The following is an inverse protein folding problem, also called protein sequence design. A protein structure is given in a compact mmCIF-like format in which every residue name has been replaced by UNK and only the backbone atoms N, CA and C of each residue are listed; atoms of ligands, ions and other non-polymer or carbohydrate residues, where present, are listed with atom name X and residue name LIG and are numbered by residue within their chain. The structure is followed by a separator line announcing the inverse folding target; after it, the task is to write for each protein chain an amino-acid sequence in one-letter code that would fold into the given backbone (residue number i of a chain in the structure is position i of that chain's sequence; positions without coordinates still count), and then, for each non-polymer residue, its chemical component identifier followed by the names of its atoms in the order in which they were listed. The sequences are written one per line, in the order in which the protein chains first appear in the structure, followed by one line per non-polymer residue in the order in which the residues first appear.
data_IF_423652492733
#
_entry.id   IF_423652492733
#
_cell.length_a   1.000
_cell.length_b   1.000
_cell.length_c   1.000
_cell.angle_alpha   90.00
_cell.angle_beta   90.00
_cell.angle_gamma   90.00
#
_symmetry.space_group_name_H-M   'P 1'
#
loop_
_entity.id
_entity.type
_entity.pdbx_description
1 polymer ?
#
# COMPACT_ATOMS: atom_id res chain seq x y z
N UNK A 1 19.22 -7.77 11.23
CA UNK A 1 19.45 -6.85 12.30
C UNK A 1 21.16 -6.05 12.41
N UNK A 2 21.39 -5.37 12.16
CA UNK A 2 22.90 -4.50 12.89
C UNK A 2 22.68 -3.91 13.94
N UNK A 3 23.79 -3.70 14.63
CA UNK A 3 23.69 -2.38 15.72
C UNK A 3 23.19 -1.22 15.57
N UNK A 4 23.29 -0.75 14.96
CA UNK A 4 22.66 0.44 14.39
C UNK A 4 21.06 0.57 14.71
N UNK A 5 20.29 -0.53 13.58
CA UNK A 5 18.92 -0.85 13.81
C UNK A 5 18.69 -1.43 15.43
N UNK A 6 19.50 -2.14 16.10
CA UNK A 6 19.50 -2.23 17.69
C UNK A 6 19.19 -0.81 18.67
N UNK A 7 19.85 0.24 18.16
CA UNK A 7 20.11 1.29 19.10
C UNK A 7 18.76 2.23 18.72
N UNK A 8 18.35 2.09 17.37
CA UNK A 8 17.35 3.00 17.37
C UNK A 8 15.80 2.12 17.75
N UNK A 9 16.15 1.07 17.80
CA UNK A 9 14.74 0.15 18.44
C UNK A 9 14.89 0.08 20.19
N UNK A 10 15.83 0.00 20.73
CA UNK A 10 16.24 0.38 22.17
C UNK A 10 15.68 1.84 22.43
N UNK A 11 16.35 2.86 21.35
CA UNK A 11 15.55 4.21 21.61
C UNK A 11 14.32 4.58 21.61
N UNK A 12 13.63 3.81 20.34
CA UNK A 12 11.86 3.72 20.47
C UNK A 12 11.26 3.42 21.69
N UNK A 13 11.87 2.24 22.42
CA UNK A 13 11.69 1.42 23.85
C UNK A 13 11.48 2.09 24.96
N UNK A 14 12.45 2.86 24.92
CA UNK A 14 13.20 3.52 25.93
C UNK A 14 11.91 5.20 26.10
N UNK A 15 11.50 5.40 24.86
CA UNK A 15 10.87 6.41 24.81
C UNK A 15 9.41 5.87 25.23
N UNK A 16 9.02 4.68 24.56
CA UNK A 16 7.56 4.15 24.82
C UNK A 16 7.25 4.22 26.34
N UNK A 17 8.43 3.83 27.02
CA UNK A 17 8.26 3.59 28.44
C UNK A 17 8.14 4.49 29.48
N UNK A 18 8.80 5.80 28.97
CA UNK A 18 9.28 6.65 29.79
C UNK A 18 10.19 6.72 30.55
N UNK A 19 11.28 5.98 30.14
CA UNK A 19 12.68 5.47 30.53
C UNK A 19 13.52 7.00 30.38
N UNK A 20 14.11 7.22 32.00
CA UNK A 20 15.10 7.92 31.20
C UNK A 20 16.68 7.56 31.05
N UNK A 21 17.08 7.98 31.05
CA UNK A 21 18.87 7.74 29.51
C UNK A 21 19.52 7.50 31.08
N UNK A 22 19.88 8.44 31.54
CA UNK A 22 20.96 7.80 33.06
C UNK A 22 20.15 6.89 33.74
N UNK A 23 18.65 6.15 33.80
CA UNK A 23 18.11 5.34 34.62
C UNK A 23 18.90 3.79 33.82
N UNK A 24 18.53 4.09 32.43
CA UNK A 24 19.08 2.93 31.23
C UNK A 24 20.18 2.85 32.10
N UNK A 25 20.91 3.91 31.99
CA UNK A 25 22.73 3.74 31.75
C UNK A 25 23.30 3.32 33.17
N UNK A 26 22.68 3.66 34.64
CA UNK A 26 22.80 3.07 35.72
C UNK A 26 22.02 1.58 36.02
N UNK A 27 21.19 0.97 34.98
CA UNK A 27 20.90 -0.16 35.56
C UNK A 27 21.89 -1.23 34.72
N UNK A 28 21.77 -0.57 32.70
CA UNK A 28 22.73 -1.21 31.78
C UNK A 28 24.64 -1.22 32.68
N UNK A 29 24.86 -0.99 33.58
CA UNK A 29 26.38 -0.34 33.92
C UNK A 29 26.83 0.06 32.70
N UNK A 30 26.25 1.28 31.84
CA UNK A 30 26.96 2.22 30.55
C UNK A 30 27.31 3.42 30.85
N UNK A 31 28.14 3.94 30.48
CA UNK A 31 28.05 5.36 30.11
C UNK A 31 26.72 6.09 29.34
N UNK A 32 26.36 7.31 30.11
CA UNK A 32 25.05 7.70 29.13
C UNK A 32 26.26 8.08 27.98
N UNK A 33 27.17 8.35 27.34
CA UNK A 33 27.91 8.50 26.22
C UNK A 33 27.82 7.42 25.45
N UNK A 34 27.99 6.57 26.16
CA UNK A 34 27.92 4.84 25.17
C UNK A 34 26.37 4.69 24.91
N UNK A 35 25.67 4.70 25.89
CA UNK A 35 24.05 5.22 25.29
C UNK A 35 23.81 6.16 24.22
N UNK A 36 24.18 6.85 24.51
CA UNK A 36 23.81 8.52 23.19
C UNK A 36 24.58 7.75 21.83
N UNK A 37 25.31 7.54 21.98
CA UNK A 37 26.00 6.64 20.52
C UNK A 37 25.53 5.43 20.11
N UNK A 38 24.57 4.64 20.84
CA UNK A 38 24.16 3.46 21.15
C UNK A 38 22.46 3.89 20.10
N UNK A 39 22.17 4.71 21.07
CA UNK A 39 20.64 5.58 20.48
C UNK A 39 20.71 6.13 19.00
N UNK A 40 21.57 6.21 18.78
CA UNK A 40 21.81 7.29 17.70
C UNK A 40 22.52 6.76 16.49
N UNK A 41 23.17 5.22 16.46
CA UNK A 41 23.41 4.27 15.99
C UNK A 41 25.43 4.96 15.22
N UNK A 42 25.55 5.48 16.48
CA UNK A 42 27.54 5.95 16.06
C UNK A 42 27.93 4.98 16.76
N UNK A 43 27.56 3.98 17.72
CA UNK A 43 28.67 2.91 18.34
C UNK A 43 28.98 1.41 17.30
N UNK A 44 30.19 1.79 17.23
CA UNK A 44 30.89 0.54 16.68
C UNK A 44 30.87 -0.85 17.26
N UNK A 45 30.60 -0.75 18.41
CA UNK A 45 30.24 -1.93 19.23
C UNK A 45 30.10 -2.22 20.65
N UNK A 46 29.52 -3.07 20.92
CA UNK A 46 28.83 -2.81 22.33
C UNK A 46 28.95 -4.62 22.72
N UNK A 47 29.35 -5.43 23.88
CA UNK A 47 29.11 -6.54 24.50
C UNK A 47 27.85 -6.63 24.74
N UNK A 48 27.78 -7.91 24.57
CA UNK A 48 26.69 -8.88 23.94
C UNK A 48 25.93 -8.71 25.75
N UNK A 49 26.50 -8.82 26.67
CA UNK A 49 26.05 -8.71 28.29
C UNK A 49 25.38 -7.05 28.41
N UNK A 50 25.90 -5.90 27.94
CA UNK A 50 25.58 -4.82 27.77
C UNK A 50 23.85 -4.52 27.04
N UNK A 51 24.12 -5.22 26.28
CA UNK A 51 22.87 -5.34 25.46
C UNK A 51 21.83 -6.08 25.93
N UNK A 52 22.15 -7.01 26.58
CA UNK A 52 20.87 -8.12 27.23
C UNK A 52 20.29 -7.01 28.95
N UNK A 53 21.75 -6.45 29.58
CA UNK A 53 20.85 -5.84 30.42
C UNK A 53 20.11 -4.76 29.95
N UNK A 54 20.29 -3.70 28.85
CA UNK A 54 19.15 -2.66 28.03
C UNK A 54 18.35 -3.58 27.59
N UNK A 55 17.87 -4.42 27.54
CA UNK A 55 16.56 -5.23 27.06
C UNK A 55 16.43 -5.73 28.28
N UNK A 56 16.77 -6.38 29.31
CA UNK A 56 16.34 -6.75 29.91
C UNK A 56 15.26 -5.28 31.37
N UNK A 57 15.89 -4.57 31.27
CA UNK A 57 15.89 -3.06 31.69
C UNK A 57 14.54 -2.18 31.34
N UNK A 58 14.16 -2.61 29.28
CA UNK A 58 13.04 -2.06 28.90
C UNK A 58 11.91 -3.37 28.70
N UNK A 59 11.90 -4.61 29.28
CA UNK A 59 11.64 -5.90 29.06
C UNK A 59 11.85 -6.39 27.76
N UNK A 60 12.56 -6.01 26.77
CA UNK A 60 12.58 -6.62 25.39
C UNK A 60 13.41 -7.65 25.68
N UNK A 61 13.18 -9.34 24.89
CA UNK A 61 13.88 -10.20 24.33
C UNK A 61 14.89 -9.84 23.63
N UNK A 62 15.73 -10.46 23.34
CA UNK A 62 16.73 -11.16 22.41
C UNK A 62 16.90 -12.74 21.96
N UNK A 63 16.09 -12.49 20.85
CA UNK A 63 15.45 -14.40 19.91
C UNK A 63 16.63 -14.19 18.95
N UNK A 64 16.81 -15.61 18.81
CA UNK A 64 17.93 -15.82 17.84
C UNK A 64 16.66 -16.52 16.53
N UNK A 65 17.19 -15.91 15.82
CA UNK A 65 16.44 -16.23 14.46
C UNK A 65 16.80 -16.78 13.26
N UNK A 66 16.51 -18.20 12.04
CA UNK A 66 17.15 -18.13 11.02
C UNK A 66 17.42 -16.67 10.41
N UNK A 67 18.36 -17.21 9.77
CA UNK A 67 18.72 -16.23 8.74
C UNK A 67 17.88 -16.40 7.48
N UNK A 68 17.10 -15.52 7.15
CA UNK A 68 16.22 -15.20 6.23
C UNK A 68 17.22 -14.76 4.95
N UNK A 69 17.19 -15.61 3.96
CA UNK A 69 17.71 -14.90 2.84
C UNK A 69 17.58 -14.05 2.00
N UNK A 70 18.35 -13.44 1.95
CA UNK A 70 17.88 -11.76 1.24
C UNK A 70 17.28 -12.12 -0.37
N UNK A 71 16.50 -11.48 -0.54
CA UNK A 71 16.07 -11.72 -1.58
C UNK A 71 16.82 -11.48 -2.62
N UNK A 72 16.70 -11.98 -3.82
CA UNK A 72 17.58 -11.44 -5.45
C UNK A 72 16.90 -10.25 -5.95
N UNK A 73 17.61 -9.95 -6.56
CA UNK A 73 17.26 -8.44 -7.47
C UNK A 73 16.36 -9.04 -8.47
N UNK A 74 16.10 -10.20 -9.03
CA UNK A 74 15.47 -11.60 -9.56
C UNK A 74 14.45 -11.61 -9.04
N UNK A 75 14.05 -12.15 -7.68
CA UNK A 75 12.92 -12.99 -7.27
C UNK A 75 12.02 -11.10 -6.54
N UNK A 76 12.88 -10.10 -6.24
CA UNK A 76 12.07 -9.30 -6.32
C UNK A 76 11.08 -8.62 -7.40
N UNK A 77 12.03 -8.92 -8.30
CA UNK A 77 11.50 -8.45 -10.08
C UNK A 77 9.95 -9.28 -10.20
N UNK A 78 10.31 -10.91 -10.32
CA UNK A 78 9.29 -11.77 -10.08
C UNK A 78 8.12 -11.53 -9.07
N UNK A 79 8.24 -11.06 -7.70
CA UNK A 79 7.26 -11.12 -6.78
C UNK A 79 6.25 -9.76 -7.44
N UNK A 80 6.80 -8.79 -8.05
CA UNK A 80 6.40 -7.39 -8.11
C UNK A 80 5.62 -7.76 -9.80
N UNK A 81 6.12 -8.18 -10.25
CA UNK A 81 5.07 -9.08 -11.58
C UNK A 81 4.17 -9.86 -11.06
N UNK A 82 4.29 -10.47 -10.12
CA UNK A 82 3.05 -11.70 -9.71
C UNK A 82 2.45 -10.17 -9.19
N UNK A 83 2.87 -9.25 -8.20
CA UNK A 83 1.87 -8.51 -7.49
C UNK A 83 1.00 -7.59 -8.72
N UNK A 84 1.72 -7.32 -9.53
CA UNK A 84 0.92 -6.06 -10.48
C UNK A 84 -0.23 -7.50 -11.54
N UNK A 85 0.16 -8.71 -11.18
CA UNK A 85 -0.59 -9.67 -11.96
C UNK A 85 -2.17 -10.12 -11.37
N UNK A 86 -1.69 -10.44 -10.18
CA UNK A 86 -2.60 -10.51 -8.69
C UNK A 86 -3.81 -9.19 -8.91
N UNK A 87 -2.94 -7.63 -9.12
CA UNK A 87 -3.95 -6.41 -8.95
C UNK A 87 -4.71 -6.48 -10.01
N UNK A 88 -4.22 -6.61 -11.14
CA UNK A 88 -4.71 -7.19 -12.44
C UNK A 88 -6.47 -8.06 -12.41
N UNK A 89 -5.86 -8.91 -12.37
CA UNK A 89 -6.68 -10.34 -11.95
C UNK A 89 -7.84 -9.96 -11.20
N UNK A 90 -7.44 -9.32 -9.80
CA UNK A 90 -8.54 -9.02 -9.39
C UNK A 90 -9.77 -8.13 -9.61
N UNK A 91 -8.99 -6.83 -10.66
CA UNK A 91 -9.90 -6.10 -11.17
C UNK A 91 -10.52 -6.76 -13.02
N UNK A 92 -9.82 -7.64 -13.22
CA UNK A 92 -10.26 -8.54 -13.99
C UNK A 92 -11.56 -9.54 -13.55
N UNK A 93 -11.83 -10.08 -12.45
CA UNK A 93 -13.00 -10.36 -11.98
C UNK A 93 -13.95 -9.27 -11.49
N UNK A 94 -14.90 -9.46 -12.71
CA UNK A 94 -15.91 -8.39 -12.32
C UNK A 94 -16.89 -9.06 -10.94
N UNK A 95 -18.14 -8.75 -11.14
CA UNK A 95 -19.05 -8.96 -10.22
C UNK A 95 -19.89 -10.38 -10.82
N UNK A 96 -19.42 -11.49 -10.33
CA UNK A 96 -20.05 -12.69 -10.68
C UNK A 96 -21.67 -12.79 -9.18
N UNK A 97 -22.64 -11.34 -10.02
CA UNK A 97 -24.04 -11.69 -9.71
C UNK A 97 -24.56 -12.20 -10.41
N UNK A 98 -25.63 -13.10 -10.50
CA UNK A 98 -26.97 -13.56 -10.82
C UNK A 98 -27.58 -12.49 -11.43
N UNK A 99 -28.10 -12.85 -12.93
CA UNK A 99 -28.47 -11.75 -13.19
C UNK A 99 -30.47 -12.39 -13.32
N UNK A 100 -30.68 -12.07 -12.26
CA UNK A 100 -32.11 -12.65 -11.95
C UNK A 100 -33.45 -11.15 -12.21
N UNK A 101 -34.41 -11.67 -12.88
CA UNK A 101 -35.71 -11.54 -12.79
C UNK A 101 -36.13 -10.06 -12.55
N UNK A 102 -36.47 -9.11 -13.72
CA UNK A 102 -37.60 -8.17 -13.13
C UNK A 102 -37.96 -7.21 -14.44
N UNK A 103 -38.20 -7.87 -15.84
CA UNK A 103 -38.95 -7.58 -17.21
C UNK A 103 -39.59 -8.17 -17.83
N UNK A 104 -40.50 -8.87 -17.13
CA UNK A 104 -42.20 -9.75 -18.05
C UNK A 104 -42.86 -8.53 -17.28
N UNK A 105 -43.02 -7.46 -17.88
CA UNK A 105 -44.81 -6.97 -18.46
C UNK A 105 -44.34 -6.69 -19.90
N UNK A 106 -45.63 -7.47 -20.29
CA UNK A 106 -46.90 -7.04 -21.40
C UNK A 106 -46.19 -6.87 -23.00
N UNK A 107 -46.48 -7.62 -24.11
CA UNK A 107 -46.83 -7.55 -25.08
C UNK A 107 -46.73 -7.23 -25.98
N UNK A 108 -46.24 -8.21 -27.10
CA UNK A 108 -45.99 -7.88 -28.52
C UNK A 108 -47.29 -7.35 -29.22
N UNK A 109 -46.28 -6.27 -30.19
CA UNK A 109 -47.50 -6.77 -31.81
C UNK A 109 -46.55 -7.45 -32.79
N UNK A 110 -46.65 -7.99 -33.79
CA UNK A 110 -46.51 -8.03 -34.94
C UNK A 110 -45.23 -7.41 -35.75
N UNK A 111 -45.07 -8.25 -36.53
CA UNK A 111 -44.11 -7.43 -37.74
C UNK A 111 -44.95 -7.51 -39.30
N UNK A 112 -45.03 -6.28 -39.41
CA UNK A 112 -45.55 -5.43 -40.90
C UNK A 112 -45.81 -4.21 -41.21
N UNK A 113 -44.90 -3.37 -41.22
CA UNK A 113 -44.78 -2.32 -42.02
C UNK A 113 -43.29 -2.04 -42.91
N UNK A 114 -43.39 -2.88 -43.46
CA UNK A 114 -41.81 -2.60 -44.70
C UNK A 114 -42.51 -1.70 -45.56
N UNK A 115 -42.04 -0.35 -45.65
CA UNK A 115 -42.63 0.53 -46.92
C UNK A 115 -43.32 1.54 -47.05
N UNK A 116 -43.63 2.66 -46.43
CA UNK A 116 -44.12 3.64 -47.15
C UNK A 116 -43.10 4.76 -46.20
N UNK A 117 -42.56 5.73 -46.77
CA UNK A 117 -41.96 7.04 -47.36
C UNK A 117 -40.48 7.26 -47.64
N UNK A 118 -39.70 6.46 -48.05
CA UNK A 118 -39.25 6.65 -49.16
C UNK A 118 -39.74 7.03 -50.75
N UNK A 119 -40.06 8.58 -50.70
CA UNK A 119 -40.23 9.30 -51.92
C UNK A 119 -41.21 10.29 -51.66
N UNK A 120 -40.94 11.65 -51.96
CA UNK A 120 -41.13 12.50 -52.66
C UNK A 120 -40.83 13.66 -52.09
N UNK A 121 -40.20 14.60 -52.37
CA UNK A 121 -39.53 15.23 -53.87
C UNK A 121 -40.02 16.70 -53.54
N UNK A 122 -39.42 17.81 -53.11
CA UNK A 122 -39.26 19.13 -53.77
C UNK A 122 -40.18 20.09 -53.35
N UNK A 123 -39.63 20.74 -52.55
CA UNK A 123 -39.51 22.72 -53.32
C UNK A 123 -38.56 23.23 -52.46
N UNK A 124 -37.65 23.61 -53.22
CA UNK A 124 -37.00 25.30 -53.26
C UNK A 124 -38.49 26.55 -53.86
N UNK A 125 -38.42 27.70 -53.89
CA UNK A 125 -37.47 29.07 -52.76
C UNK A 125 -38.14 30.11 -52.57
N UNK A 126 -37.40 31.01 -51.75
CA UNK A 126 -37.32 32.51 -51.91
C UNK A 126 -37.23 32.96 -51.08
N UNK A 127 -35.84 33.76 -50.24
CA UNK A 127 -35.62 35.31 -50.83
C UNK A 127 -36.53 36.53 -49.93
N UNK A 128 -35.71 37.01 -49.02
CA UNK A 128 -35.62 38.42 -49.28
C UNK A 128 -34.53 39.00 -48.16
N UNK A 129 -33.67 39.35 -48.10
CA UNK A 129 -33.03 40.86 -48.44
C UNK A 129 -33.18 41.39 -47.22
N UNK A 130 -32.47 41.93 -46.90
CA UNK A 130 -31.33 43.09 -47.23
C UNK A 130 -30.69 43.45 -46.09
N UNK A 131 -29.01 43.25 -45.71
CA UNK A 131 -27.84 44.59 -45.82
C UNK A 131 -28.17 45.87 -44.89
N UNK A 132 -26.60 45.92 -44.18
CA UNK A 132 -25.92 46.84 -43.60
C UNK A 132 -26.24 48.61 -43.39
N UNK A 133 -25.63 48.50 -42.97
CA UNK A 133 -24.57 49.42 -42.58
C UNK A 133 -23.66 49.13 -41.08
#
# INVERSE_FOLDING_TARGET
MDLIQIGLEIKKARLEKGVQQEELCAFAEISRATLSRLENGRLAELGIRKIMRVCERLALELTLQPVRKRPTLRSLAMESAEQLRSRHALSAMGPRGPKNAAWAETTSPQPDEAITSLRKRVRRPKKAKESEE
#
